data_IF_437803438614
#
_entry.id   IF_437803438614
#
_cell.length_a   1.000
_cell.length_b   1.000
_cell.length_c   1.000
_cell.angle_alpha   90.00
_cell.angle_beta   90.00
_cell.angle_gamma   90.00
#
_symmetry.space_group_name_H-M   'P 1'
#
loop_
_entity.id
_entity.type
_entity.pdbx_description
1 polymer ?
#
# COMPACT_ATOMS: atom_id res chain seq x y z
N UNK A 1 -19.57 7.65 33.88
CA UNK A 1 -18.71 6.40 33.99
C UNK A 1 -19.28 5.40 32.63
N UNK A 2 -17.75 6.02 31.66
CA UNK A 2 -17.62 5.12 30.42
C UNK A 2 -17.62 3.56 30.73
N UNK A 3 -18.54 3.09 29.87
CA UNK A 3 -18.82 1.35 30.24
C UNK A 3 -17.91 0.21 30.59
N UNK A 4 -16.33 1.15 29.43
CA UNK A 4 -15.28 0.45 29.67
C UNK A 4 -14.41 0.52 30.98
N UNK A 5 -15.31 1.12 31.74
CA UNK A 5 -13.92 1.54 33.32
C UNK A 5 -15.21 0.60 34.09
N UNK A 6 -16.62 0.55 34.12
CA UNK A 6 -17.32 -0.36 34.80
C UNK A 6 -16.89 -2.16 34.19
N UNK A 7 -16.57 -2.41 33.21
CA UNK A 7 -15.98 -3.64 33.08
C UNK A 7 -14.03 -3.86 33.18
N UNK A 8 -13.49 -3.01 33.69
CA UNK A 8 -12.43 -3.09 33.79
C UNK A 8 -12.10 -3.15 35.53
N UNK A 9 -12.90 -2.00 35.87
CA UNK A 9 -13.15 -2.94 37.42
C UNK A 9 -13.79 -3.97 37.91
N UNK A 10 -14.60 -4.66 36.82
CA UNK A 10 -14.75 -5.50 37.26
C UNK A 10 -14.21 -6.92 37.02
N UNK A 11 -13.15 -6.78 35.99
CA UNK A 11 -12.40 -7.53 35.48
C UNK A 11 -11.03 -8.00 37.01
N UNK A 12 -10.81 -6.12 37.25
CA UNK A 12 -9.42 -5.96 38.43
C UNK A 12 -10.17 -7.29 39.93
N UNK A 13 -11.23 -6.76 39.99
CA UNK A 13 -11.85 -7.01 41.09
C UNK A 13 -12.02 -8.60 41.13
N UNK A 14 -12.35 -9.26 40.14
CA UNK A 14 -12.33 -10.67 39.79
C UNK A 14 -11.22 -11.85 40.16
N UNK A 15 -10.09 -11.19 39.37
CA UNK A 15 -8.99 -11.35 39.35
C UNK A 15 -7.86 -11.50 40.76
N UNK A 16 -8.49 -10.01 41.37
CA UNK A 16 -8.20 -9.77 43.02
C UNK A 16 -8.62 -10.83 43.73
N UNK A 17 -10.06 -11.11 43.32
CA UNK A 17 -10.51 -12.24 44.60
C UNK A 17 -10.42 -13.58 44.47
N UNK A 18 -10.24 -13.95 42.69
CA UNK A 18 -9.74 -15.38 42.62
C UNK A 18 -8.21 -15.61 42.71
N UNK A 19 -7.53 -14.95 42.47
CA UNK A 19 -5.96 -15.02 43.12
C UNK A 19 -5.77 -14.58 44.75
N UNK A 20 -6.94 -14.51 45.19
CA UNK A 20 -6.91 -14.34 47.13
C UNK A 20 -7.12 -15.64 47.48
N UNK A 21 -8.21 -15.90 46.40
CA UNK A 21 -9.21 -18.01 47.09
C UNK A 21 -7.78 -18.72 46.92
N UNK A 22 -7.08 -18.69 45.14
CA UNK A 22 -6.54 -19.90 44.33
C UNK A 22 -5.08 -19.80 44.92
N UNK A 23 -4.24 -19.22 45.20
CA UNK A 23 -2.92 -18.89 45.93
C UNK A 23 -2.04 -18.10 45.11
N UNK A 24 -0.59 -18.31 45.50
CA UNK A 24 0.24 -17.58 44.23
C UNK A 24 0.57 -17.87 43.40
N UNK A 25 0.78 -20.25 43.51
CA UNK A 25 0.99 -20.47 42.23
C UNK A 25 0.02 -20.98 41.76
N UNK A 26 -1.21 -20.54 41.82
CA UNK A 26 -1.89 -20.54 40.59
C UNK A 26 -2.00 -19.45 39.76
N UNK A 27 -1.63 -18.07 40.69
CA UNK A 27 -1.79 -17.15 39.71
C UNK A 27 -0.75 -17.27 38.39
N UNK A 28 0.55 -17.62 39.32
CA UNK A 28 1.90 -17.79 38.36
C UNK A 28 1.85 -18.71 37.43
N UNK A 29 0.88 -19.73 37.49
CA UNK A 29 0.43 -20.49 36.38
C UNK A 29 0.28 -19.96 35.43
N UNK A 30 -1.04 -19.40 35.60
CA UNK A 30 -1.71 -18.43 34.58
C UNK A 30 -1.36 -17.45 34.08
N UNK A 31 -0.39 -17.04 34.41
CA UNK A 31 0.44 -15.75 33.72
C UNK A 31 1.53 -16.49 32.80
N UNK A 32 2.08 -17.76 33.41
CA UNK A 32 3.25 -18.15 32.09
C UNK A 32 1.79 -19.10 31.49
N UNK A 33 0.76 -19.38 31.44
CA UNK A 33 -0.16 -19.92 30.19
C UNK A 33 -0.59 -18.89 29.36
N UNK A 34 -0.55 -17.96 29.84
CA UNK A 34 -0.88 -16.79 28.06
C UNK A 34 0.51 -16.22 27.37
N UNK A 35 1.53 -16.46 27.67
CA UNK A 35 2.27 -16.07 26.81
C UNK A 35 3.09 -17.35 25.72
N UNK A 36 2.57 -18.69 26.77
CA UNK A 36 2.74 -19.78 26.24
C UNK A 36 1.64 -19.86 25.05
N UNK A 37 0.83 -19.98 25.46
CA UNK A 37 -0.75 -20.11 24.58
C UNK A 37 -1.05 -19.14 23.13
N UNK A 38 -0.27 -17.71 23.34
CA UNK A 38 0.24 -16.70 22.21
C UNK A 38 1.30 -17.52 21.67
N UNK A 39 2.23 -17.50 21.75
CA UNK A 39 3.62 -18.46 21.10
C UNK A 39 2.63 -19.41 20.26
N UNK A 40 2.17 -20.76 20.83
CA UNK A 40 1.48 -21.83 20.30
C UNK A 40 0.54 -21.11 19.33
N UNK A 41 -0.21 -19.54 19.23
CA UNK A 41 -1.38 -19.62 18.73
C UNK A 41 -0.99 -19.16 17.04
N UNK A 42 0.67 -18.42 17.46
CA UNK A 42 1.20 -17.45 16.40
C UNK A 42 2.24 -18.52 15.79
N UNK A 43 2.00 -19.77 16.04
CA UNK A 43 2.82 -20.74 15.21
C UNK A 43 1.82 -21.71 14.64
N UNK A 44 0.73 -22.02 15.08
CA UNK A 44 0.04 -23.27 14.27
C UNK A 44 -1.38 -22.42 13.67
N UNK A 45 -1.60 -21.15 14.05
CA UNK A 45 -2.67 -20.11 13.41
C UNK A 45 -2.69 -20.68 11.86
N UNK A 46 -1.91 -20.25 11.18
CA UNK A 46 -1.95 -20.80 9.64
C UNK A 46 -2.54 -22.24 9.50
N UNK A 47 -2.02 -22.94 9.93
CA UNK A 47 -2.26 -24.38 9.81
C UNK A 47 -3.83 -24.88 10.27
N UNK A 48 -4.16 -24.22 11.30
CA UNK A 48 -5.28 -24.38 11.71
C UNK A 48 -6.56 -23.54 11.00
N UNK A 49 -5.93 -22.25 10.50
CA UNK A 49 -7.14 -21.82 9.64
C UNK A 49 -7.01 -22.62 7.82
N UNK A 50 -6.48 -23.19 7.53
CA UNK A 50 -6.41 -23.68 6.22
C UNK A 50 -7.17 -25.46 7.26
N UNK A 51 -7.45 -25.41 7.71
CA UNK A 51 -8.12 -26.75 8.32
C UNK A 51 -9.98 -26.14 8.33
N UNK A 52 -9.62 -24.89 9.30
CA UNK A 52 -10.66 -24.36 9.01
C UNK A 52 -11.74 -23.65 8.21
N UNK A 53 -11.32 -23.66 6.78
CA UNK A 53 -11.62 -23.01 5.50
C UNK A 53 -12.28 -24.35 5.14
N UNK A 54 -12.63 -25.80 5.37
CA UNK A 54 -13.02 -26.57 4.78
C UNK A 54 -14.84 -26.78 5.79
N UNK A 55 -14.92 -25.97 6.27
CA UNK A 55 -16.24 -25.07 6.92
C UNK A 55 -16.72 -23.70 5.88
N UNK A 56 -18.34 -23.80 5.41
CA UNK A 56 -18.27 -23.20 4.46
C UNK A 56 -18.48 -21.47 5.15
N UNK A 57 -18.11 -21.58 6.56
CA UNK A 57 -18.70 -20.23 7.05
C UNK A 57 -17.44 -19.30 7.16
N UNK A 58 -16.49 -19.95 7.42
CA UNK A 58 -15.19 -19.18 7.29
C UNK A 58 -14.45 -19.08 6.02
N UNK A 59 -14.67 -17.96 4.94
CA UNK A 59 -13.68 -17.63 3.89
C UNK A 59 -12.71 -16.33 4.42
N UNK A 60 -11.75 -16.07 3.65
CA UNK A 60 -10.80 -15.18 3.71
C UNK A 60 -10.33 -14.91 5.21
N UNK A 61 -10.49 -13.66 5.50
CA UNK A 61 -9.84 -12.99 6.53
C UNK A 61 -10.43 -13.32 7.91
N UNK A 62 -11.48 -13.42 7.90
CA UNK A 62 -12.38 -14.53 8.68
C UNK A 62 -12.02 -15.32 8.82
N UNK A 63 -11.76 -16.10 8.49
CA UNK A 63 -10.91 -17.80 8.85
C UNK A 63 -9.81 -17.63 9.58
N UNK A 64 -8.89 -17.12 9.22
CA UNK A 64 -7.53 -16.42 9.92
C UNK A 64 -7.96 -15.95 11.55
N UNK A 65 -8.90 -14.98 11.95
CA UNK A 65 -8.86 -14.65 13.23
C UNK A 65 -10.05 -15.38 14.02
N UNK A 66 -10.71 -16.15 13.01
CA UNK A 66 -11.17 -17.26 13.62
C UNK A 66 -10.64 -18.08 14.71
N UNK A 67 -9.55 -18.49 13.63
CA UNK A 67 -8.68 -19.73 13.60
C UNK A 67 -7.69 -19.43 14.61
N UNK A 68 -7.23 -18.24 15.19
CA UNK A 68 -6.10 -17.69 16.38
C UNK A 68 -7.05 -17.60 17.48
N UNK A 69 -8.15 -17.09 17.50
CA UNK A 69 -9.21 -17.01 18.78
C UNK A 69 -9.58 -18.12 18.87
N UNK A 70 -10.26 -19.06 18.40
CA UNK A 70 -10.34 -20.69 18.79
C UNK A 70 -8.86 -21.31 19.25
N UNK A 71 -7.49 -20.98 18.26
CA UNK A 71 -6.72 -21.82 19.08
C UNK A 71 -5.86 -20.93 19.78
N UNK A 72 -5.98 -19.79 20.61
CA UNK A 72 -5.88 -19.56 21.44
C UNK A 72 -6.65 -20.10 22.78
N UNK A 73 -7.86 -20.00 22.83
CA UNK A 73 -8.62 -20.09 23.88
C UNK A 73 -8.46 -21.66 24.23
N UNK A 74 -8.58 -22.48 23.23
CA UNK A 74 -8.53 -23.74 23.29
C UNK A 74 -6.54 -24.40 24.32
N UNK A 75 -5.82 -23.57 23.74
CA UNK A 75 -4.82 -23.83 24.12
C UNK A 75 -4.25 -23.32 25.85
N UNK A 76 -5.04 -22.29 25.88
CA UNK A 76 -5.21 -21.94 27.77
C UNK A 76 -6.35 -22.40 28.62
N UNK A 77 -7.29 -22.71 27.96
CA UNK A 77 -7.89 -23.52 28.48
C UNK A 77 -7.04 -25.43 28.80
N UNK A 78 -6.32 -25.46 27.96
CA UNK A 78 -5.79 -26.74 28.30
C UNK A 78 -4.40 -26.68 29.42
N UNK A 79 -3.79 -25.69 29.17
CA UNK A 79 -2.72 -25.22 29.99
C UNK A 79 -3.06 -25.21 31.50
N UNK A 80 -4.23 -24.74 31.63
CA UNK A 80 -4.87 -24.24 32.96
C UNK A 80 -5.33 -25.87 33.41
N UNK A 81 -5.72 -26.21 32.66
CA UNK A 81 -6.04 -27.96 32.76
C UNK A 81 -5.06 -28.85 33.06
N UNK A 82 -3.95 -28.41 33.09
CA UNK A 82 -2.38 -29.15 32.42
C UNK A 82 -1.91 -28.80 34.20
N UNK A 83 -2.11 -27.38 34.63
CA UNK A 83 -1.13 -26.49 35.47
C UNK A 83 -1.97 -27.38 36.71
N UNK A 84 -3.39 -27.08 36.83
CA UNK A 84 -4.64 -27.30 37.77
C UNK A 84 -4.17 -29.31 38.16
N UNK A 85 -3.94 -30.01 37.15
CA UNK A 85 -3.77 -31.87 37.24
C UNK A 85 -2.19 -31.63 38.40
N UNK A 86 -1.07 -30.85 37.68
CA UNK A 86 -0.08 -30.63 38.02
C UNK A 86 0.36 -30.08 39.36
N UNK A 87 -0.48 -29.05 40.22
CA UNK A 87 -1.26 -28.43 41.08
C UNK A 87 -1.37 -29.55 42.56
N UNK A 88 -2.20 -30.26 41.85
CA UNK A 88 -2.88 -31.07 42.80
C UNK A 88 -2.38 -32.37 42.87
N UNK A 89 -1.43 -33.30 41.82
CA UNK A 89 -0.49 -34.14 42.15
C UNK A 89 1.17 -33.62 42.83
N UNK A 90 1.21 -32.38 42.72
CA UNK A 90 2.55 -32.20 43.35
C UNK A 90 2.72 -31.37 44.70
N UNK A 91 1.32 -30.91 45.06
CA UNK A 91 1.17 -29.83 46.05
C UNK A 91 -0.08 -30.73 46.60
N UNK A 92 0.62 -31.41 47.94
CA UNK A 92 -0.63 -32.29 49.24
C UNK A 92 -1.35 -31.34 49.70
N UNK A 93 -2.12 -31.24 49.67
CA UNK A 93 -3.19 -30.43 50.55
C UNK A 93 -3.35 -29.91 51.95
N UNK A 94 -2.55 -30.91 52.66
CA UNK A 94 -2.45 -30.82 53.78
C UNK A 94 -1.93 -29.11 54.73
N UNK A 95 -0.81 -28.57 54.12
CA UNK A 95 -0.59 -27.33 54.54
C UNK A 95 -1.62 -26.67 54.65
N UNK A 96 -2.16 -26.37 55.67
CA UNK A 96 -3.33 -24.94 56.01
C UNK A 96 -2.60 -23.44 55.38
N UNK A 97 -3.57 -22.82 54.63
CA UNK A 97 -2.75 -21.82 54.03
C UNK A 97 -2.23 -20.61 54.45
N UNK A 98 -1.22 -20.33 54.35
CA UNK A 98 -0.48 -19.20 55.70
C UNK A 98 -1.56 -18.12 54.61
N UNK A 99 -1.63 -16.97 55.50
CA UNK A 99 -2.28 -15.99 55.30
C UNK A 99 -1.57 -14.89 54.20
N UNK A 100 -0.53 -15.19 54.51
CA UNK A 100 0.62 -14.50 53.64
C UNK A 100 0.30 -14.77 52.10
N UNK A 101 0.56 -16.12 51.87
CA UNK A 101 0.26 -16.86 50.71
C UNK A 101 -1.25 -15.86 49.90
N UNK A 102 -2.33 -16.45 50.55
CA UNK A 102 -3.37 -15.51 50.09
C UNK A 102 -3.61 -14.00 49.60
N UNK A 103 -2.80 -13.12 50.58
CA UNK A 103 -2.82 -11.80 50.13
C UNK A 103 -2.16 -11.73 48.99
N UNK A 104 -0.50 -12.04 48.75
CA UNK A 104 0.43 -12.00 48.03
C UNK A 104 -0.26 -13.01 46.74
N UNK A 105 -1.18 -14.25 46.43
CA UNK A 105 -2.05 -13.94 45.39
C UNK A 105 -2.56 -12.93 45.10
N UNK A 106 -3.49 -12.66 45.95
CA UNK A 106 -4.45 -11.21 45.72
C UNK A 106 -4.07 -10.02 45.33
N UNK A 107 -2.94 -9.95 45.48
CA UNK A 107 -2.04 -8.66 44.93
C UNK A 107 -1.82 -9.17 43.21
N UNK A 108 -1.20 -9.96 43.23
CA UNK A 108 -0.81 -10.76 41.72
C UNK A 108 -2.08 -10.71 40.82
N UNK A 109 -2.92 -11.51 41.62
CA UNK A 109 -4.39 -11.51 41.06
C UNK A 109 -4.25 -10.07 40.16
N UNK A 110 -4.82 -9.33 41.36
CA UNK A 110 -4.91 -7.90 40.66
C UNK A 110 -3.83 -7.06 39.70
N UNK A 111 -2.83 -7.56 39.43
CA UNK A 111 -1.97 -6.84 38.55
C UNK A 111 -1.84 -7.50 37.39
N UNK A 112 -2.22 -8.97 37.38
CA UNK A 112 -2.95 -9.47 36.48
C UNK A 112 -4.30 -9.30 35.65
N UNK A 113 -5.11 -8.62 36.91
CA UNK A 113 -6.49 -8.17 36.19
C UNK A 113 -6.44 -6.95 35.67
N UNK A 114 -5.65 -5.95 35.77
CA UNK A 114 -5.09 -4.73 35.55
C UNK A 114 -4.44 -5.15 33.95
N UNK A 115 -3.68 -5.73 34.02
CA UNK A 115 -3.06 -5.96 32.63
C UNK A 115 -4.02 -6.66 31.24
N UNK A 116 -4.66 -7.85 32.17
CA UNK A 116 -6.10 -8.20 31.16
C UNK A 116 -7.27 -7.00 31.00
N UNK A 117 -7.59 -6.56 31.90
CA UNK A 117 -8.72 -5.23 32.29
C UNK A 117 -8.20 -4.15 30.90
N UNK A 118 -7.16 -4.16 30.89
CA UNK A 118 -6.19 -3.07 29.94
C UNK A 118 -6.46 -3.34 28.63
N UNK A 119 -6.57 -4.73 28.18
CA UNK A 119 -6.26 -5.58 27.13
C UNK A 119 -7.97 -5.57 26.83
N UNK A 120 -9.08 -5.80 27.50
CA UNK A 120 -10.19 -6.36 27.23
C UNK A 120 -10.88 -5.12 26.69
N UNK A 121 -10.43 -3.43 27.60
CA UNK A 121 -11.06 -2.45 26.95
C UNK A 121 -10.63 -1.95 25.84
N UNK A 122 -8.78 -2.08 25.46
CA UNK A 122 -8.46 -1.76 24.14
C UNK A 122 -9.15 -2.79 22.87
N UNK A 123 -9.61 -4.45 23.47
CA UNK A 123 -9.93 -4.96 22.35
C UNK A 123 -11.65 -4.94 22.18
N UNK A 124 -12.41 -4.02 23.19
CA UNK A 124 -13.69 -3.74 23.07
C UNK A 124 -13.93 -2.37 22.25
N UNK A 125 -12.70 -1.31 22.42
CA UNK A 125 -12.61 -0.22 21.85
C UNK A 125 -12.96 -0.30 19.98
N UNK A 126 -11.49 -1.39 19.76
CA UNK A 126 -11.47 -1.71 18.22
C UNK A 126 -12.30 -2.67 17.85
N UNK A 127 -13.20 -3.75 18.53
CA UNK A 127 -14.42 -3.90 18.21
C UNK A 127 -15.47 -3.23 17.78
N UNK A 128 -15.98 -2.53 18.61
CA UNK A 128 -16.57 -1.65 18.31
C UNK A 128 -16.33 -0.74 17.15
N UNK A 129 -14.90 -0.10 16.80
CA UNK A 129 -15.03 0.36 15.89
C UNK A 129 -15.16 0.00 14.99
N UNK A 130 -14.47 -1.50 14.46
CA UNK A 130 -14.78 -2.43 13.41
C UNK A 130 -15.67 -2.47 12.92
N UNK A 131 -16.68 -2.85 14.18
CA UNK A 131 -18.32 -3.32 13.98
C UNK A 131 -19.14 -1.98 13.42
N UNK A 132 -19.04 -0.72 14.29
CA UNK A 132 -19.50 0.69 13.40
C UNK A 132 -18.97 1.37 11.93
N UNK A 133 -17.88 0.56 11.71
CA UNK A 133 -17.27 1.37 10.60
C UNK A 133 -17.84 0.06 9.38
N UNK A 134 -18.37 -0.93 10.04
CA UNK A 134 -19.23 -2.08 8.91
C UNK A 134 -20.85 -1.40 9.37
N UNK A 135 -21.24 -1.01 9.96
CA UNK A 135 -22.73 -0.23 10.02
C UNK A 135 -22.74 0.61 9.22
N UNK A 136 -21.57 1.62 9.53
CA UNK A 136 -21.82 2.96 8.20
C UNK A 136 -21.14 2.77 7.10
N UNK A 137 -20.52 1.73 6.43
CA UNK A 137 -20.37 1.22 5.12
C UNK A 137 -21.53 0.59 4.48
N UNK A 138 -22.58 -0.04 5.21
CA UNK A 138 -23.81 -0.66 4.76
C UNK A 138 -24.90 0.64 4.10
N UNK A 139 -24.60 1.60 4.51
CA UNK A 139 -25.14 3.15 4.26
C UNK A 139 -24.07 3.93 3.24
N UNK A 140 -23.08 3.85 3.16
CA UNK A 140 -22.22 5.11 2.49
C UNK A 140 -20.90 4.13 1.32
N UNK A 141 -21.43 3.79 0.66
CA UNK A 141 -20.39 3.25 -0.78
C UNK A 141 -19.49 4.27 -0.77
N UNK A 142 -18.29 3.65 -0.27
CA UNK A 142 -16.90 4.31 -1.15
C UNK A 142 -15.70 4.60 0.03
N UNK A 143 -15.73 4.07 1.44
CA UNK A 143 -14.70 5.19 1.97
C UNK A 143 -13.69 3.60 2.80
N UNK A 144 -13.96 2.57 2.48
CA UNK A 144 -12.77 1.63 3.39
C UNK A 144 -11.68 1.22 2.74
N UNK A 145 -11.33 1.70 1.40
CA UNK A 145 -10.67 1.21 0.65
C UNK A 145 -9.65 2.74 0.80
N UNK A 146 -9.68 3.95 1.03
CA UNK A 146 -8.74 5.35 0.69
C UNK A 146 -8.70 5.64 2.17
N UNK A 147 -9.23 5.26 3.19
CA UNK A 147 -9.11 5.10 5.07
C UNK A 147 -7.40 4.05 4.98
N UNK A 148 -7.32 2.75 4.37
CA UNK A 148 -6.55 1.85 4.82
C UNK A 148 -5.59 2.45 3.96
N UNK A 149 -5.68 2.85 2.77
CA UNK A 149 -4.40 3.35 1.77
C UNK A 149 -4.03 4.39 2.66
N UNK A 150 -4.32 5.33 3.03
CA UNK A 150 -4.12 6.65 3.73
C UNK A 150 -2.90 6.28 5.02
N UNK A 151 -3.55 5.18 6.17
CA UNK A 151 -2.84 4.44 6.73
C UNK A 151 -1.58 4.26 6.40
N UNK A 152 -1.64 2.82 5.18
CA UNK A 152 -0.74 2.55 4.81
C UNK A 152 0.57 3.08 4.33
N UNK A 153 0.02 4.46 3.50
CA UNK A 153 1.00 5.29 2.68
C UNK A 153 1.76 6.45 4.02
N UNK A 154 0.89 6.60 5.31
CA UNK A 154 1.26 7.32 6.45
C UNK A 154 2.83 6.44 7.29
N UNK A 155 2.82 5.54 6.89
CA UNK A 155 3.34 4.55 7.43
C UNK A 155 4.82 4.25 7.22
N UNK A 156 4.38 4.33 5.88
CA UNK A 156 5.25 3.64 4.77
C UNK A 156 6.85 4.99 4.57
N UNK A 157 5.78 6.49 4.46
CA UNK A 157 6.21 7.34 4.25
C UNK A 157 7.71 7.90 5.69
N UNK A 158 7.55 7.53 6.17
CA UNK A 158 8.27 8.19 7.76
C UNK A 158 9.25 7.19 7.36
N UNK A 159 9.57 5.89 6.58
CA UNK A 159 10.81 5.31 6.44
C UNK A 159 11.64 5.36 5.11
N UNK A 160 10.72 5.80 4.22
CA UNK A 160 11.29 6.32 2.93
C UNK A 160 11.88 8.00 2.90
N UNK A 161 11.29 8.75 3.79
CA UNK A 161 11.80 10.09 3.71
C UNK A 161 13.07 10.54 4.20
N UNK A 162 13.23 9.53 5.35
CA UNK A 162 14.78 9.32 5.94
C UNK A 162 15.91 9.35 4.95
N UNK A 163 15.50 8.57 4.08
CA UNK A 163 16.61 7.96 2.85
C UNK A 163 16.90 8.76 1.66
N UNK A 164 15.66 9.61 1.36
CA UNK A 164 15.49 10.03 0.23
C UNK A 164 15.73 11.61 0.49
N UNK A 165 16.54 12.16 1.37
CA UNK A 165 15.97 13.63 1.97
C UNK A 165 16.73 14.57 1.20
N UNK A 166 17.37 14.29 -0.02
CA UNK A 166 17.90 15.51 -0.49
C UNK A 166 17.40 16.47 -1.84
N UNK A 167 15.95 15.68 -2.53
CA UNK A 167 15.59 16.22 -3.22
C UNK A 167 13.50 16.70 -2.62
N UNK A 168 13.75 18.40 -2.52
CA UNK A 168 13.04 18.80 -1.70
C UNK A 168 11.36 18.20 -2.77
N UNK A 169 11.67 18.28 -3.94
CA UNK A 169 10.47 17.91 -4.77
C UNK A 169 9.67 17.01 -4.57
N UNK A 170 9.93 15.85 -4.08
CA UNK A 170 9.22 14.58 -3.69
C UNK A 170 8.38 15.07 -2.23
N UNK A 171 9.12 15.62 -1.28
CA UNK A 171 8.06 16.19 -0.12
C UNK A 171 7.35 16.77 -0.41
N UNK A 172 7.10 17.61 -1.11
CA UNK A 172 6.36 18.36 -1.46
C UNK A 172 5.17 18.21 -2.14
N UNK A 173 5.71 17.15 -3.42
CA UNK A 173 4.63 16.48 -4.02
C UNK A 173 3.73 15.67 -2.84
N UNK A 174 4.33 14.94 -2.27
CA UNK A 174 3.05 14.11 -1.17
C UNK A 174 2.52 14.99 0.23
N UNK A 175 3.00 16.23 0.30
CA UNK A 175 2.26 16.77 1.27
C UNK A 175 1.03 17.51 0.34
N UNK A 176 0.73 18.00 -0.66
CA UNK A 176 -0.20 18.49 -1.50
C UNK A 176 -0.87 16.98 -1.85
N UNK A 177 -0.58 16.12 -2.03
CA UNK A 177 -1.36 15.06 -2.53
C UNK A 177 -2.09 14.61 -1.35
N UNK A 178 -1.34 14.39 -0.18
CA UNK A 178 -1.78 13.94 0.94
C UNK A 178 -2.99 14.99 1.83
N UNK A 179 -2.58 16.60 1.46
CA UNK A 179 -3.72 17.29 2.53
C UNK A 179 -5.25 16.91 1.78
N UNK A 180 -5.93 16.33 0.47
CA UNK A 180 -6.82 16.05 0.01
C UNK A 180 -6.85 14.73 -0.55
N UNK A 181 -6.31 13.75 -0.38
CA UNK A 181 -5.95 12.60 -1.68
C UNK A 181 -7.61 12.20 -2.15
N UNK A 182 -8.81 11.80 -1.44
CA UNK A 182 -10.28 11.60 -1.94
C UNK A 182 -10.23 12.68 -3.42
N UNK A 183 -9.84 14.17 -2.87
CA UNK A 183 -10.96 14.98 -3.77
C UNK A 183 -9.33 14.69 -5.26
N UNK A 184 -8.22 14.70 -5.14
CA UNK A 184 -7.40 14.40 -6.23
C UNK A 184 -7.32 13.39 -7.06
N UNK A 185 -8.03 11.79 -6.48
CA UNK A 185 -7.83 10.88 -7.15
C UNK A 185 -9.21 10.86 -7.89
N UNK A 186 -9.80 11.67 -7.30
CA UNK A 186 -11.37 12.21 -7.91
C UNK A 186 -11.29 12.93 -8.98
N UNK A 187 -10.18 13.80 -9.25
CA UNK A 187 -9.55 14.95 -10.26
C UNK A 187 -9.08 14.11 -11.41
N UNK A 188 -8.16 13.22 -10.65
CA UNK A 188 -7.28 12.68 -11.98
C UNK A 188 -8.10 11.19 -12.66
N UNK A 189 -9.23 10.48 -11.74
CA UNK A 189 -10.09 9.82 -12.47
C UNK A 189 -10.72 10.52 -13.45
N UNK A 190 -11.28 11.59 -13.44
CA UNK A 190 -12.12 12.52 -14.27
C UNK A 190 -11.03 12.80 -15.71
N UNK A 191 -9.87 12.70 -15.02
CA UNK A 191 -9.28 13.07 -16.27
C UNK A 191 -8.94 12.10 -16.85
N UNK A 192 -8.91 11.11 -16.35
CA UNK A 192 -8.49 9.87 -17.07
C UNK A 192 -10.10 9.11 -17.77
N UNK A 193 -10.95 9.56 -17.49
CA UNK A 193 -12.38 9.24 -18.19
C UNK A 193 -12.81 9.97 -19.19
N UNK A 194 -12.08 11.28 -19.08
CA UNK A 194 -12.43 12.20 -20.58
C UNK A 194 -11.66 11.97 -21.72
N UNK A 195 -10.49 10.88 -21.79
CA UNK A 195 -9.87 10.45 -22.87
C UNK A 195 -8.59 11.29 -23.02
N UNK A 196 -8.34 12.08 -22.23
CA UNK A 196 -7.19 12.91 -23.14
C UNK A 196 -5.60 12.42 -22.96
N UNK A 197 -5.48 11.46 -21.98
CA UNK A 197 -4.47 10.98 -22.07
C UNK A 197 -3.97 9.50 -23.35
N UNK A 198 -5.43 9.43 -23.54
CA UNK A 198 -5.28 8.36 -24.64
C UNK A 198 -5.08 9.08 -26.04
N UNK A 199 -5.74 10.35 -25.85
CA UNK A 199 -5.62 11.34 -26.93
C UNK A 199 -4.28 11.47 -27.52
N UNK A 200 -3.64 11.81 -26.01
CA UNK A 200 -2.21 12.48 -26.05
C UNK A 200 -1.40 11.38 -26.41
N UNK A 201 -0.98 9.95 -26.46
CA UNK A 201 -0.60 8.82 -26.80
C UNK A 201 -0.68 7.85 -27.94
N UNK A 202 -2.20 8.65 -28.36
CA UNK A 202 -3.05 7.86 -29.58
C UNK A 202 -2.37 8.92 -30.99
N UNK A 203 -2.00 9.88 -30.59
CA UNK A 203 -1.89 11.36 -31.51
C UNK A 203 -0.44 10.91 -32.01
N UNK A 204 -0.73 11.03 -33.63
CA UNK A 204 0.62 10.82 -34.49
C UNK A 204 1.36 12.04 -34.01
N UNK A 205 0.93 12.99 -33.76
CA UNK A 205 2.08 13.81 -34.05
C UNK A 205 2.76 14.32 -32.44
N UNK A 206 1.62 13.77 -31.52
CA UNK A 206 2.47 13.84 -30.25
C UNK A 206 3.28 12.72 -29.71
N UNK A 207 2.79 11.46 -30.66
CA UNK A 207 3.88 10.51 -30.27
C UNK A 207 5.13 10.49 -30.96
N UNK A 208 5.13 11.41 -33.01
CA UNK A 208 6.40 11.99 -33.06
C UNK A 208 7.42 12.93 -32.24
N UNK A 209 6.43 13.47 -31.39
CA UNK A 209 6.84 14.73 -30.43
C UNK A 209 7.85 14.16 -29.04
N UNK A 210 7.04 13.34 -28.94
CA UNK A 210 7.24 12.03 -27.33
C UNK A 210 8.67 11.13 -27.91
N UNK A 211 8.74 10.57 -29.27
CA UNK A 211 9.78 9.95 -29.72
C UNK A 211 10.77 10.06 -30.07
N UNK A 212 11.04 11.47 -30.78
CA UNK A 212 11.77 12.42 -30.94
C UNK A 212 12.13 13.19 -30.05
N UNK A 213 11.67 13.21 -28.21
CA UNK A 213 11.97 13.65 -27.36
C UNK A 213 11.85 15.09 -27.44
N UNK A 214 11.16 15.76 -27.88
CA UNK A 214 11.08 17.25 -28.48
C UNK A 214 9.97 17.73 -27.81
N UNK A 215 9.89 18.51 -27.02
CA UNK A 215 8.85 19.08 -25.55
C UNK A 215 8.08 20.29 -26.14
N UNK A 216 8.66 21.38 -27.06
CA UNK A 216 8.14 22.20 -27.28
C UNK A 216 7.40 21.72 -28.85
N UNK A 217 7.61 20.30 -29.51
CA UNK A 217 6.88 20.54 -30.73
C UNK A 217 5.48 19.29 -29.84
N UNK A 218 5.76 18.79 -28.80
CA UNK A 218 4.37 18.00 -28.07
C UNK A 218 3.68 19.02 -27.53
N UNK A 219 4.08 20.54 -26.68
CA UNK A 219 3.10 21.38 -26.61
C UNK A 219 3.08 21.94 -27.38
N UNK A 220 3.33 21.76 -28.93
CA UNK A 220 1.93 23.02 -29.65
C UNK A 220 0.82 21.89 -30.41
N UNK A 221 1.16 19.86 -29.93
CA UNK A 221 -0.12 19.52 -30.68
C UNK A 221 -1.33 19.81 -30.10
N UNK A 222 -2.38 19.51 -30.77
CA UNK A 222 -4.02 19.89 -29.93
C UNK A 222 -4.16 19.02 -28.92
N UNK A 223 -3.70 17.57 -29.13
CA UNK A 223 -3.95 16.94 -28.13
C UNK A 223 -3.24 17.08 -26.56
N UNK A 224 -2.10 17.59 -26.91
CA UNK A 224 -1.43 18.20 -25.43
C UNK A 224 -2.26 19.82 -24.74
N UNK A 225 -2.72 20.37 -25.91
CA UNK A 225 -3.44 21.38 -25.27
C UNK A 225 -5.08 20.96 -24.86
N UNK A 226 -5.21 20.12 -25.36
CA UNK A 226 -6.90 19.71 -24.68
C UNK A 226 -6.37 19.09 -23.16
N UNK A 227 -5.63 18.32 -23.13
CA UNK A 227 -5.02 18.38 -21.96
C UNK A 227 -4.81 19.08 -20.83
N UNK A 228 -4.24 20.22 -21.08
CA UNK A 228 -3.61 21.03 -19.93
C UNK A 228 -4.60 22.21 -19.88
N UNK A 229 -5.70 22.56 -20.99
CA UNK A 229 -6.85 23.24 -20.86
C UNK A 229 -7.88 22.86 -20.13
N UNK A 230 -7.69 21.42 -19.52
CA UNK A 230 -8.96 20.82 -18.61
C UNK A 230 -8.93 20.99 -16.93
N UNK A 231 -9.68 21.62 -16.60
CA UNK A 231 -9.40 22.75 -15.35
C UNK A 231 -9.06 21.61 -14.36
N UNK A 232 -9.97 20.10 -14.43
CA UNK A 232 -9.41 19.26 -13.48
C UNK A 232 -7.60 18.61 -13.22
N UNK A 233 -7.34 19.17 -14.80
CA UNK A 233 -5.77 18.14 -15.00
C UNK A 233 -4.89 19.74 -14.95
N UNK A 234 -5.64 20.68 -14.77
CA UNK A 234 -4.46 22.09 -14.00
C UNK A 234 -4.37 22.13 -12.22
N UNK A 235 -5.81 21.44 -11.91
CA UNK A 235 -5.78 21.93 -11.10
C UNK A 235 -4.80 20.65 -10.05
N UNK A 236 -4.57 19.45 -10.45
CA UNK A 236 -4.13 18.68 -10.41
C UNK A 236 -2.09 19.14 -10.78
N UNK A 237 -2.01 19.45 -11.94
CA UNK A 237 -0.59 19.85 -12.24
C UNK A 237 0.12 20.88 -11.30
N UNK A 238 -0.73 22.05 -10.35
CA UNK A 238 -0.67 22.82 -9.64
C UNK A 238 -0.51 22.37 -8.14
N UNK A 239 -1.37 21.18 -8.13
CA UNK A 239 -1.28 20.55 -6.62
C UNK A 239 0.30 19.70 -6.41
N UNK A 240 0.62 19.46 -7.99
CA UNK A 240 1.82 18.57 -7.68
C UNK A 240 2.90 19.44 -7.98
N UNK A 241 2.91 20.56 -7.51
CA UNK A 241 3.99 21.74 -7.53
C UNK A 241 4.61 21.77 -9.17
N UNK A 242 4.29 21.33 -10.42
CA UNK A 242 4.79 21.17 -11.66
C UNK A 242 5.64 22.63 -12.45
N UNK A 243 5.15 23.80 -11.97
CA UNK A 243 5.90 25.07 -12.13
C UNK A 243 5.34 25.31 -11.29
N UNK A 244 6.73 26.71 -10.70
CA UNK A 244 6.07 27.75 -9.80
C UNK A 244 5.15 28.82 -10.06
N UNK A 245 5.01 28.87 -11.16
CA UNK A 245 3.93 29.94 -11.93
C UNK A 245 3.23 29.23 -12.85
N UNK A 246 1.69 29.97 -12.98
CA UNK A 246 0.77 29.46 -14.14
C UNK A 246 1.48 29.46 -15.68
N UNK A 247 2.14 30.72 -15.70
CA UNK A 247 2.29 31.01 -17.09
C UNK A 247 3.73 29.98 -17.82
N UNK A 248 4.48 29.17 -16.73
CA UNK A 248 4.97 28.14 -17.35
C UNK A 248 4.86 26.84 -16.72
N UNK A 249 3.38 26.78 -16.63
CA UNK A 249 2.99 25.81 -16.19
C UNK A 249 3.19 24.31 -17.50
N UNK A 250 2.51 25.31 -18.17
CA UNK A 250 2.42 24.02 -19.86
C UNK A 250 3.37 24.06 -20.19
N UNK A 251 4.77 24.70 -20.42
CA UNK A 251 5.68 24.10 -20.44
C UNK A 251 6.59 23.06 -19.95
N UNK A 252 6.15 23.58 -18.25
CA UNK A 252 6.94 22.30 -17.53
C UNK A 252 5.90 21.00 -17.84
N UNK A 253 4.94 20.74 -17.90
CA UNK A 253 3.93 19.81 -18.25
C UNK A 253 4.61 19.23 -19.38
N UNK A 254 4.48 20.16 -20.36
CA UNK A 254 5.14 19.42 -21.89
C UNK A 254 6.15 18.75 -21.44
N UNK A 255 7.81 19.28 -21.03
CA UNK A 255 8.93 18.85 -20.71
C UNK A 255 8.73 17.50 -19.59
N UNK A 256 7.56 17.21 -18.47
CA UNK A 256 8.01 16.77 -17.78
C UNK A 256 7.06 15.04 -18.47
N UNK A 257 6.28 15.46 -19.43
CA UNK A 257 5.70 14.27 -19.94
C UNK A 257 6.91 13.78 -21.04
N UNK A 258 7.59 14.70 -21.62
CA UNK A 258 8.08 14.06 -22.53
C UNK A 258 9.85 13.47 -21.54
N UNK A 259 9.86 13.80 -20.71
CA UNK A 259 10.71 12.86 -20.05
C UNK A 259 10.37 12.03 -19.35
N UNK A 260 9.44 11.89 -18.91
CA UNK A 260 8.14 10.24 -18.32
C UNK A 260 8.58 9.39 -19.49
N UNK A 261 8.14 9.88 -21.07
CA UNK A 261 8.14 8.89 -22.06
C UNK A 261 9.68 8.55 -22.16
N UNK A 262 10.25 9.33 -21.98
CA UNK A 262 11.77 8.69 -22.45
C UNK A 262 12.08 7.70 -21.89
N UNK A 263 12.09 8.06 -20.30
CA UNK A 263 12.12 7.11 -19.62
C UNK A 263 11.48 5.87 -19.10
N UNK A 264 10.18 6.18 -20.22
CA UNK A 264 9.11 5.06 -20.18
C UNK A 264 10.07 3.71 -21.27
N UNK A 265 10.61 4.61 -22.46
CA UNK A 265 11.20 4.28 -23.89
C UNK A 265 12.42 3.45 -22.97
N UNK A 266 13.42 4.14 -22.46
CA UNK A 266 14.48 3.53 -22.12
C UNK A 266 14.49 2.16 -20.79
N UNK A 267 13.15 2.48 -19.87
CA UNK A 267 12.99 1.12 -19.59
C UNK A 267 12.36 0.34 -20.17
N UNK A 268 11.30 0.36 -21.22
CA UNK A 268 10.94 -1.01 -21.96
C UNK A 268 11.81 -1.21 -23.27
N UNK A 269 13.57 -0.82 -22.69
CA UNK A 269 14.47 -1.32 -23.79
C UNK A 269 14.81 -2.25 -22.96
N UNK A 270 15.07 -1.89 -21.54
CA UNK A 270 15.97 -2.93 -20.74
C UNK A 270 15.61 -4.08 -20.90
N UNK A 271 16.70 -5.48 -20.91
CA UNK A 271 16.57 -6.18 -21.38
C UNK A 271 16.16 -7.51 -20.30
N UNK A 272 16.41 -6.70 -18.66
CA UNK A 272 15.62 -7.08 -17.40
C UNK A 272 14.42 -6.92 -17.17
N UNK A 273 13.54 -5.55 -17.87
CA UNK A 273 12.21 -5.34 -17.93
C UNK A 273 11.50 -6.07 -18.46
N UNK A 274 12.14 -6.89 -19.77
CA UNK A 274 11.58 -7.65 -21.05
C UNK A 274 11.38 -9.01 -20.40
N UNK A 275 12.13 -9.46 -19.69
CA UNK A 275 12.21 -10.75 -19.23
C UNK A 275 11.14 -10.92 -18.11
N UNK A 276 11.25 -9.61 -16.99
CA UNK A 276 10.22 -9.80 -16.09
C UNK A 276 8.68 -9.52 -16.50
N UNK A 277 8.71 -8.42 -17.37
CA UNK A 277 7.31 -8.19 -17.86
C UNK A 277 6.50 -9.38 -18.83
N UNK A 278 7.62 -10.56 -19.03
CA UNK A 278 7.07 -11.91 -19.48
C UNK A 278 6.52 -12.98 -19.04
N UNK A 279 7.06 -12.65 -17.58
CA UNK A 279 7.35 -13.94 -16.76
C UNK A 279 5.68 -14.04 -15.93
N UNK A 280 5.41 -15.33 -16.51
CA UNK A 280 4.09 -15.49 -16.38
C UNK A 280 3.74 -15.52 -14.91
N UNK A 281 4.22 -15.08 -13.58
CA UNK A 281 4.18 -14.95 -12.11
C UNK A 281 3.84 -13.26 -12.33
N UNK A 282 4.57 -12.91 -12.89
CA UNK A 282 4.44 -11.32 -12.71
C UNK A 282 3.01 -11.03 -13.36
N UNK A 283 3.16 -11.29 -14.42
CA UNK A 283 1.87 -11.22 -15.27
C UNK A 283 0.29 -11.63 -14.63
N UNK A 284 0.72 -12.53 -13.98
CA UNK A 284 -0.42 -13.26 -12.88
C UNK A 284 -0.81 -12.08 -12.00
N UNK A 285 0.06 -12.13 -11.09
CA UNK A 285 0.15 -10.85 -9.86
C UNK A 285 -0.41 -9.77 -10.77
N UNK A 286 -0.01 -9.03 -11.46
CA UNK A 286 -0.59 -7.70 -12.12
C UNK A 286 -2.40 -7.81 -12.37
N UNK A 287 -2.69 -8.94 -12.99
CA UNK A 287 -3.68 -9.37 -13.25
C UNK A 287 -5.07 -9.96 -12.21
N UNK A 288 -4.27 -10.77 -11.32
CA UNK A 288 -5.23 -10.72 -10.14
C UNK A 288 -4.99 -9.38 -9.11
N UNK A 289 -3.96 -8.38 -9.62
CA UNK A 289 -4.54 -7.15 -8.62
C UNK A 289 -4.09 -7.41 -7.11
N UNK A 290 -3.82 -8.67 -6.98
CA UNK A 290 -3.07 -9.02 -5.52
C UNK A 290 -2.03 -8.11 -5.03
N UNK A 291 -2.55 -6.95 -4.50
CA UNK A 291 -1.46 -5.88 -3.94
C UNK A 291 -0.45 -6.36 -2.71
N UNK A 292 -0.67 -7.82 -1.90
CA UNK A 292 0.34 -8.20 -0.88
C UNK A 292 1.31 -8.66 -1.67
N UNK A 293 0.97 -9.81 -2.61
CA UNK A 293 1.85 -10.51 -3.22
C UNK A 293 2.65 -9.26 -4.32
N UNK A 294 2.22 -8.56 -4.78
CA UNK A 294 2.91 -8.03 -5.63
C UNK A 294 4.11 -7.15 -4.32
N UNK A 295 3.87 -6.33 -3.16
CA UNK A 295 4.75 -5.99 -2.11
C UNK A 295 5.62 -7.04 -1.88
N UNK A 296 5.08 -8.27 -1.94
CA UNK A 296 6.15 -9.04 -1.47
C UNK A 296 7.18 -10.26 -2.09
N UNK A 297 6.87 -9.48 -3.44
CA UNK A 297 7.38 -10.11 -4.80
C UNK A 297 8.86 -9.67 -4.92
N UNK A 298 9.93 -10.29 -4.81
CA UNK A 298 11.36 -10.12 -4.98
C UNK A 298 11.18 -9.32 -6.72
N UNK A 299 10.64 -10.55 -7.86
CA UNK A 299 10.54 -9.99 -8.92
C UNK A 299 9.91 -8.78 -9.32
N UNK A 300 8.65 -7.84 -8.53
CA UNK A 300 8.42 -7.02 -9.04
C UNK A 300 9.32 -5.76 -7.90
N UNK A 301 9.88 -6.10 -6.96
CA UNK A 301 11.17 -4.95 -6.17
C UNK A 301 12.41 -4.94 -7.41
N UNK A 302 12.41 -6.15 -8.36
CA UNK A 302 13.50 -6.01 -9.22
C UNK A 302 13.02 -5.29 -10.47
N UNK A 303 11.26 -5.71 -10.98
CA UNK A 303 10.83 -4.41 -12.02
C UNK A 303 10.67 -2.67 -11.60
N UNK A 304 10.56 -2.36 -10.07
CA UNK A 304 10.58 -1.65 -9.50
C UNK A 304 12.40 -0.79 -9.71
N UNK A 305 13.07 -1.43 -9.35
CA UNK A 305 14.63 -1.21 -9.52
C UNK A 305 14.97 -1.14 -10.69
N UNK A 306 14.81 -1.37 -11.69
CA UNK A 306 14.76 -1.76 -13.27
C UNK A 306 14.28 0.03 -13.46
N UNK A 307 13.32 0.39 -12.99
CA UNK A 307 12.19 1.56 -13.68
C UNK A 307 13.23 2.62 -12.84
N UNK A 308 13.49 2.46 -11.45
CA UNK A 308 14.19 3.65 -10.64
C UNK A 308 15.45 4.15 -11.29
N UNK A 309 16.32 2.66 -11.52
CA UNK A 309 17.68 2.58 -11.98
C UNK A 309 17.98 3.56 -13.45
N UNK A 310 17.09 3.51 -14.38
CA UNK A 310 17.03 4.37 -15.71
C UNK A 310 17.42 5.83 -15.54
N UNK A 311 18.49 6.20 -16.03
CA UNK A 311 19.16 7.78 -16.06
C UNK A 311 17.67 8.38 -17.31
N UNK A 312 17.23 9.02 -16.50
CA UNK A 312 16.54 10.57 -16.79
C UNK A 312 17.10 11.37 -17.99
N UNK A 313 16.73 11.62 -19.07
CA UNK A 313 17.50 11.88 -20.17
C UNK A 313 17.04 13.43 -19.96
N UNK A 314 17.98 14.43 -19.57
CA UNK A 314 17.74 15.82 -19.79
C UNK A 314 16.84 16.38 -21.21
N UNK A 315 15.30 16.76 -20.67
CA UNK A 315 14.71 16.94 -22.15
C UNK A 315 14.65 18.69 -22.08
N UNK A 316 15.42 19.20 -23.28
CA UNK A 316 15.71 20.62 -23.33
C UNK A 316 14.34 21.06 -24.03
N UNK A 317 13.63 22.28 -23.63
CA UNK A 317 12.57 22.87 -24.58
C UNK A 317 13.06 23.64 -25.63
N UNK A 318 12.83 23.06 -27.09
CA UNK A 318 12.71 23.96 -28.40
C UNK A 318 11.76 24.39 -28.52
N UNK A 319 11.49 25.50 -29.08
CA UNK A 319 10.24 26.02 -29.69
C UNK A 319 10.06 25.60 -31.14
N UNK A 320 8.98 25.24 -31.73
CA UNK A 320 9.12 24.21 -32.92
C UNK A 320 9.60 25.42 -33.90
N UNK A 321 9.36 26.48 -34.04
CA UNK A 321 9.61 27.48 -34.70
C UNK A 321 10.93 27.58 -35.19
N UNK A 322 12.48 26.49 -34.94
CA UNK A 322 14.01 26.19 -35.59
C UNK A 322 13.31 24.99 -36.19
N UNK A 323 12.67 24.27 -36.20
CA UNK A 323 12.43 23.16 -37.30
C UNK A 323 11.89 24.00 -38.94
N UNK A 324 13.23 24.81 -39.18
CA UNK A 324 13.07 25.42 -40.65
C UNK A 324 12.85 23.70 -41.38
N UNK A 325 12.04 23.80 -41.59
CA UNK A 325 11.35 22.92 -43.01
C UNK A 325 12.31 23.01 -43.95
N UNK A 326 13.84 22.44 -43.95
CA UNK A 326 14.26 22.33 -44.98
C UNK A 326 13.81 21.45 -45.99
N UNK A 327 12.69 22.53 -46.67
CA UNK A 327 12.39 21.35 -48.27
C UNK A 327 12.97 20.35 -48.09
N UNK A 328 12.67 19.29 -48.08
CA UNK A 328 13.53 17.71 -48.22
C UNK A 328 12.69 18.15 -49.81
N UNK A 329 13.58 18.47 -50.56
CA UNK A 329 13.13 18.59 -52.16
C UNK A 329 13.37 17.35 -52.35
N UNK A 330 12.26 16.18 -52.66
CA UNK A 330 12.18 14.79 -53.34
C UNK A 330 12.48 14.78 -54.41
N UNK A 331 13.51 14.41 -54.55
CA UNK A 331 14.01 13.95 -56.20
C UNK A 331 13.21 12.41 -56.60
N UNK A 332 12.12 12.34 -57.84
CA UNK A 332 11.30 11.51 -58.25
C UNK A 332 12.69 11.03 -59.72
N UNK A 333 13.58 9.82 -59.86
CA UNK A 333 13.72 9.71 -60.90
C UNK A 333 13.67 8.34 -61.37
N UNK A 334 13.56 7.77 -62.75
CA UNK A 334 13.56 6.51 -63.49
C UNK A 334 14.49 5.71 -63.93
N UNK A 335 14.69 4.54 -63.53
CA UNK A 335 15.93 4.24 -63.89
C UNK A 335 15.45 3.20 -65.30
N UNK A 336 17.39 3.23 -65.83
CA UNK A 336 16.83 2.18 -67.63
C UNK A 336 15.86 1.38 -67.30
N UNK A 337 15.30 0.77 -66.74
CA UNK A 337 14.90 -0.68 -65.98
C UNK A 337 13.47 0.10 -66.12
N UNK A 338 12.66 1.24 -66.04
CA UNK A 338 11.48 1.79 -65.49
C UNK A 338 11.13 1.53 -64.66
N UNK A 339 12.10 1.63 -63.69
CA UNK A 339 11.65 1.51 -61.71
C UNK A 339 11.66 2.73 -61.43
N UNK A 340 10.82 3.37 -60.68
CA UNK A 340 10.86 4.71 -59.50
C UNK A 340 11.55 4.54 -58.68
N UNK A 341 12.38 5.57 -58.56
CA UNK A 341 13.12 5.72 -56.84
C UNK A 341 13.11 7.28 -56.86
N UNK A 342 13.12 7.39 -55.22
CA UNK A 342 12.63 8.66 -54.47
C UNK A 342 14.65 8.75 -53.51
N UNK A 343 14.92 9.92 -53.69
CA UNK A 343 16.02 10.25 -52.64
C UNK A 343 15.85 11.75 -52.26
N UNK A 344 16.56 12.40 -51.25
CA UNK A 344 16.80 13.19 -50.95
C UNK A 344 17.69 14.26 -51.38
N UNK A 345 18.71 13.72 -52.50
CA UNK A 345 19.69 13.89 -52.90
C UNK A 345 19.33 13.94 -54.63
N UNK A 346 20.39 15.51 -55.12
CA UNK A 346 20.38 15.51 -56.53
C UNK A 346 21.12 14.51 -57.13
N UNK A 347 20.68 13.73 -57.64
CA UNK A 347 21.78 12.94 -58.58
C UNK A 347 22.85 14.05 -59.84
N UNK A 348 23.91 13.77 -59.85
CA UNK A 348 24.67 14.75 -60.66
C UNK A 348 25.02 14.12 -61.75
N UNK A 349 24.52 14.80 -63.08
CA UNK A 349 24.50 14.24 -63.93
C UNK A 349 26.31 14.25 -64.45
#
# INVERSE_FOLDING_TARGET
MDFSFIIFLVIVCYFAYSGYKSGFFSVLSNVISIPAAYLITLFYTQDFALWLKNFSLFEGLIAYLAAGAILFTLTLVSFFILFNVIRKLVLNPEHKDSQLAAVTGGILGAGVGVFIGILAVWFSSTVTELLSEKMAQSNSGSSSFTDKVQTMASSTISKVTTELSDDNAVSDLTSNLLANPGEQIKRFNQVLDKGYFQELFYSNQAREALDSKNAGQLFQTPAFKKLVNDPDFRSLATALKVADTSEELDKQVAIKITQVWAQIDSVKSDPRFQQLTQDPEVTQMINQRNVFKIMNSAKIEELLSVIVSVETPEIIFEPSNQLDSKKVEVYRWVDDKGRVHYSDKKQGN
#
